data_IF_041092466300
#
_entry.id   IF_041092466300
#
_cell.length_a   1.000
_cell.length_b   1.000
_cell.length_c   1.000
_cell.angle_alpha   90.00
_cell.angle_beta   90.00
_cell.angle_gamma   90.00
#
_symmetry.space_group_name_H-M   'P 1'
#
loop_
_entity.id
_entity.type
_entity.pdbx_description
1 polymer ?
#
# COMPACT_ATOMS: atom_id res chain seq x y z
N UNK A 1 -1.88 5.95 5.95
CA UNK A 1 -2.67 6.71 6.54
C UNK A 1 -2.92 7.95 5.93
N UNK A 2 -4.45 8.67 6.07
CA UNK A 2 -4.50 9.94 5.33
C UNK A 2 -4.80 10.95 6.86
N UNK A 3 -3.25 12.22 6.88
CA UNK A 3 -3.43 12.47 8.01
C UNK A 3 -4.95 13.49 8.61
N UNK A 4 -5.24 13.85 7.33
CA UNK A 4 -6.52 14.64 7.34
C UNK A 4 -7.36 14.21 8.23
N UNK A 5 -8.12 13.05 7.50
CA UNK A 5 -8.96 12.52 8.26
C UNK A 5 -8.54 11.55 9.60
N UNK A 6 -7.84 11.63 10.05
CA UNK A 6 -6.99 11.15 11.56
C UNK A 6 -7.27 12.24 11.99
N UNK A 7 -6.86 13.45 12.01
CA UNK A 7 -6.93 14.57 12.96
C UNK A 7 -8.30 15.28 12.94
N UNK A 8 -9.29 15.11 11.85
CA UNK A 8 -10.61 15.25 12.36
C UNK A 8 -11.33 14.79 12.81
N UNK A 9 -11.24 12.96 12.96
CA UNK A 9 -10.86 11.90 13.94
C UNK A 9 -11.00 12.39 15.41
N UNK A 10 -9.67 12.80 15.57
CA UNK A 10 -9.07 13.27 16.55
C UNK A 10 -10.11 14.59 17.21
N UNK A 11 -10.11 15.62 16.42
CA UNK A 11 -11.03 17.06 16.69
C UNK A 11 -12.09 16.26 17.27
N UNK A 12 -13.16 15.54 16.36
CA UNK A 12 -14.66 14.68 16.69
C UNK A 12 -14.48 14.03 18.07
N UNK A 13 -13.43 13.61 18.93
CA UNK A 13 -13.51 12.91 19.87
C UNK A 13 -13.76 14.37 21.07
N UNK A 14 -12.78 15.51 20.56
CA UNK A 14 -12.44 16.29 21.14
C UNK A 14 -10.93 16.44 21.88
N UNK A 15 -9.99 15.45 21.37
CA UNK A 15 -8.78 15.08 22.06
C UNK A 15 -7.71 15.83 22.00
N UNK A 16 -8.44 16.87 20.59
CA UNK A 16 -7.60 18.09 20.03
C UNK A 16 -8.16 19.10 19.52
N UNK A 17 -8.19 19.96 19.59
CA UNK A 17 -8.86 21.62 18.93
C UNK A 17 -8.07 21.56 17.12
N UNK A 18 -8.96 22.28 16.55
CA UNK A 18 -8.50 23.06 15.04
C UNK A 18 -6.58 23.36 15.25
N UNK A 19 -6.39 24.44 16.34
CA UNK A 19 -5.31 25.00 16.72
C UNK A 19 -4.43 23.80 16.76
N UNK A 20 -4.58 22.94 17.56
CA UNK A 20 -3.63 22.06 18.09
C UNK A 20 -3.58 21.03 16.48
N UNK A 21 -4.51 20.72 15.97
CA UNK A 21 -4.25 19.91 14.34
C UNK A 21 -3.40 20.89 13.26
N UNK A 22 -3.15 22.15 13.73
CA UNK A 22 -2.82 22.63 12.57
C UNK A 22 -1.23 23.01 13.10
N UNK A 23 -0.66 22.87 14.74
CA UNK A 23 0.62 22.93 14.85
C UNK A 23 1.32 21.50 14.97
N UNK A 24 0.22 20.33 14.83
CA UNK A 24 0.44 18.84 14.50
C UNK A 24 1.11 19.10 13.33
N UNK A 25 0.13 19.80 12.07
CA UNK A 25 0.53 19.21 10.60
C UNK A 25 1.93 20.49 10.66
N UNK A 26 2.07 21.32 10.83
CA UNK A 26 3.10 22.38 10.60
C UNK A 26 4.72 21.58 11.65
N UNK A 27 4.83 20.82 12.78
CA UNK A 27 5.41 20.10 13.34
C UNK A 27 5.74 18.65 12.54
N UNK A 28 4.58 18.18 11.62
CA UNK A 28 5.39 17.13 10.76
C UNK A 28 6.19 17.53 9.86
N UNK A 29 5.88 18.32 9.25
CA UNK A 29 6.37 18.73 7.57
C UNK A 29 7.77 19.42 8.48
N UNK A 30 7.91 20.16 9.70
CA UNK A 30 9.06 20.95 9.89
C UNK A 30 10.21 19.37 10.48
N UNK A 31 9.85 18.59 11.33
CA UNK A 31 10.25 17.27 11.42
C UNK A 31 10.77 16.38 10.70
N UNK A 32 9.80 16.09 9.61
CA UNK A 32 9.45 14.86 8.72
C UNK A 32 9.01 13.95 9.55
N UNK A 33 8.35 13.71 10.94
CA UNK A 33 8.30 12.69 11.16
C UNK A 33 6.79 12.15 10.87
N UNK A 34 6.27 11.16 10.99
CA UNK A 34 4.82 10.64 10.83
C UNK A 34 4.38 11.25 11.57
N UNK A 35 2.48 10.87 11.43
CA UNK A 35 1.44 11.13 12.58
C UNK A 35 1.78 10.55 13.98
N UNK A 36 1.86 9.43 14.31
CA UNK A 36 1.92 8.80 14.85
C UNK A 36 2.78 9.52 16.15
N UNK A 37 4.15 9.78 15.45
CA UNK A 37 5.10 10.48 16.29
C UNK A 37 4.84 11.75 16.68
N UNK A 38 4.60 12.51 16.03
CA UNK A 38 4.10 13.73 16.71
C UNK A 38 3.09 13.78 17.56
N UNK A 39 2.07 12.83 17.47
CA UNK A 39 0.57 12.75 18.52
C UNK A 39 1.33 12.39 19.55
N UNK A 40 2.25 11.36 19.87
CA UNK A 40 2.85 11.06 20.68
C UNK A 40 4.08 11.60 21.87
N UNK A 41 4.18 12.82 20.76
CA UNK A 41 5.13 13.82 20.96
C UNK A 41 4.61 14.98 22.16
N UNK A 42 3.41 14.75 21.56
CA UNK A 42 2.36 16.08 21.80
C UNK A 42 1.73 15.59 23.20
N UNK A 43 2.06 14.04 23.45
CA UNK A 43 1.41 13.64 24.30
C UNK A 43 -0.44 13.26 24.28
N UNK A 44 -0.89 13.64 23.40
CA UNK A 44 -2.01 13.48 22.87
C UNK A 44 -2.26 11.77 22.75
N UNK A 45 -1.44 10.46 22.81
CA UNK A 45 -1.48 9.14 22.49
C UNK A 45 -0.15 8.64 23.32
N UNK A 46 -0.07 7.79 24.12
CA UNK A 46 0.98 7.36 24.83
C UNK A 46 2.20 6.78 24.10
N UNK A 47 1.89 5.67 23.05
CA UNK A 47 2.55 4.99 22.37
C UNK A 47 1.88 5.41 20.71
N UNK A 48 2.81 5.37 20.25
CA UNK A 48 2.87 5.59 18.30
C UNK A 48 1.40 4.79 17.87
N UNK A 49 1.81 3.57 18.39
CA UNK A 49 0.57 2.20 17.95
C UNK A 49 -0.87 2.73 18.65
N UNK A 50 -0.91 3.42 19.51
CA UNK A 50 -2.21 3.43 20.30
C UNK A 50 -3.24 4.28 19.23
N UNK A 51 -2.87 5.03 18.55
CA UNK A 51 -3.54 5.38 17.45
C UNK A 51 -4.40 4.39 16.67
N UNK A 52 -3.71 3.09 16.57
CA UNK A 52 -4.65 2.15 15.75
C UNK A 52 -5.44 1.54 16.26
N UNK A 53 -5.54 1.40 17.91
CA UNK A 53 -6.39 1.17 18.09
C UNK A 53 -7.75 2.14 18.95
N UNK A 54 -7.37 2.97 18.64
CA UNK A 54 -8.23 4.43 18.78
C UNK A 54 -9.23 4.41 17.40
N UNK A 55 -8.46 3.98 16.25
CA UNK A 55 -8.94 4.14 14.75
C UNK A 55 -10.06 2.53 14.95
N UNK A 56 -9.34 1.45 15.33
CA UNK A 56 -10.03 0.32 15.53
C UNK A 56 -11.27 0.39 15.89
N UNK A 57 -11.24 1.19 17.90
CA UNK A 57 -12.57 1.43 18.57
C UNK A 57 -13.72 2.24 17.69
N UNK A 58 -13.46 3.54 16.91
CA UNK A 58 -13.96 4.36 16.30
C UNK A 58 -15.00 3.86 15.03
N UNK A 59 -14.09 2.70 14.64
CA UNK A 59 -14.72 2.07 13.30
C UNK A 59 -15.54 0.99 13.90
N UNK A 60 -15.81 1.08 15.13
CA UNK A 60 -16.32 -0.65 15.90
C UNK A 60 -15.73 -1.70 15.42
N UNK A 61 -14.38 -2.07 15.16
CA UNK A 61 -13.70 -2.99 14.55
C UNK A 61 -12.81 -3.72 15.36
N UNK A 62 -11.85 -4.71 15.14
CA UNK A 62 -11.22 -5.31 16.05
C UNK A 62 -9.88 -4.50 15.41
N UNK A 63 -8.96 -4.60 16.68
CA UNK A 63 -7.25 -4.00 16.36
C UNK A 63 -6.51 -5.43 16.44
N UNK A 64 -5.88 -6.04 15.64
CA UNK A 64 -4.97 -7.19 15.86
C UNK A 64 -2.81 -6.32 15.62
N UNK A 65 -2.29 -7.15 16.17
CA UNK A 65 -1.00 -7.02 15.82
C UNK A 65 -0.80 -7.94 14.74
N UNK A 66 -0.14 -8.09 14.04
CA UNK A 66 1.06 -8.56 12.50
C UNK A 66 2.03 -9.46 13.07
N UNK A 67 2.65 -9.58 14.53
CA UNK A 67 3.98 -9.74 14.75
C UNK A 67 3.83 -11.66 14.53
N UNK A 68 4.74 -12.01 14.07
CA UNK A 68 4.72 -13.69 13.75
C UNK A 68 3.21 -13.69 12.69
N UNK A 69 2.70 -13.38 12.04
CA UNK A 69 1.00 -13.52 10.93
C UNK A 69 1.57 -14.37 10.32
N UNK A 70 1.11 -15.48 10.04
CA UNK A 70 1.32 -16.32 8.96
C UNK A 70 -0.03 -16.53 8.46
N UNK A 71 -0.81 -16.18 7.40
CA UNK A 71 -2.34 -16.49 6.39
C UNK A 71 -2.28 -17.44 6.23
N UNK A 72 -3.40 -18.36 6.11
CA UNK A 72 -3.68 -19.56 5.49
C UNK A 72 -3.80 -19.22 4.07
N UNK A 73 -2.84 -20.39 3.41
CA UNK A 73 -2.55 -20.25 2.00
C UNK A 73 -3.79 -19.88 0.87
N UNK A 74 -5.06 -20.50 1.80
CA UNK A 74 -6.17 -20.01 1.71
C UNK A 74 -6.85 -18.61 1.11
N UNK A 75 -6.62 -18.27 2.41
CA UNK A 75 -6.68 -16.38 2.47
C UNK A 75 -6.50 -15.84 1.47
N UNK A 76 -4.88 -16.59 1.55
CA UNK A 76 -4.14 -16.18 0.29
C UNK A 76 -4.29 -15.81 -0.81
N UNK A 77 -4.47 -16.99 -1.26
CA UNK A 77 -5.06 -16.95 -2.83
C UNK A 77 -6.70 -16.44 -2.84
N UNK A 78 -7.35 -16.03 -1.68
CA UNK A 78 -8.82 -15.30 -1.97
C UNK A 78 -8.50 -13.73 -3.09
N UNK A 79 -7.10 -12.96 -2.49
CA UNK A 79 -6.77 -11.74 -3.22
C UNK A 79 -5.42 -12.14 -4.22
N UNK A 80 -5.82 -11.84 -5.13
CA UNK A 80 -4.87 -11.48 -6.28
C UNK A 80 -3.50 -10.68 -5.79
N UNK A 81 -2.11 -10.77 -5.87
CA UNK A 81 -1.17 -10.22 -5.60
C UNK A 81 -1.37 -8.25 -5.88
N UNK A 82 -1.64 -8.50 -7.27
CA UNK A 82 -1.73 -6.91 -7.23
C UNK A 82 -2.87 -6.05 -7.12
N UNK A 83 -4.19 -6.48 -6.32
CA UNK A 83 -5.27 -6.05 -5.85
C UNK A 83 -4.42 -5.84 -3.64
N UNK A 84 -3.97 -6.55 -3.73
CA UNK A 84 -2.86 -6.53 -2.28
C UNK A 84 -2.54 -5.31 -2.33
N UNK A 85 -1.63 -5.23 -3.36
CA UNK A 85 -0.36 -4.22 -3.85
C UNK A 85 -0.92 -2.81 -3.76
N UNK A 86 -1.88 -2.76 -4.69
CA UNK A 86 -2.37 -1.96 -5.38
C UNK A 86 -3.02 -1.10 -4.18
N UNK A 87 -4.25 -1.47 -3.85
CA UNK A 87 -4.49 -0.87 -1.77
C UNK A 87 -4.36 -1.06 -0.75
N UNK A 88 -3.30 -1.90 -1.02
CA UNK A 88 -2.22 -1.93 0.51
C UNK A 88 -3.12 -2.50 1.43
N UNK A 89 -3.79 -3.66 0.95
CA UNK A 89 -4.97 -4.86 1.65
C UNK A 89 -4.34 -6.24 1.99
N UNK A 90 -4.03 -6.33 3.34
CA UNK A 90 -3.32 -7.84 3.53
C UNK A 90 -4.61 -8.68 3.59
N UNK A 91 -5.09 -9.58 3.28
CA UNK A 91 -5.80 -10.66 3.44
C UNK A 91 -5.87 -11.37 4.99
N UNK A 92 -6.39 -11.84 5.73
CA UNK A 92 -5.77 -12.06 7.10
C UNK A 92 -6.87 -13.44 7.29
N UNK A 93 -8.09 -13.45 7.37
CA UNK A 93 -8.84 -14.44 7.70
C UNK A 93 -10.26 -14.26 6.70
N UNK A 94 -10.61 -15.80 6.81
CA UNK A 94 -12.17 -15.82 5.67
C UNK A 94 -13.13 -16.45 6.71
N UNK A 95 -14.00 -15.46 7.26
CA UNK A 95 -15.35 -16.78 7.92
C UNK A 95 -16.88 -16.21 7.21
N UNK A 96 -17.64 -16.80 7.96
CA UNK A 96 -18.90 -16.91 7.40
C UNK A 96 -19.51 -15.47 6.53
N UNK A 97 -19.17 -14.11 7.11
CA UNK A 97 -19.94 -13.02 6.74
C UNK A 97 -18.70 -12.52 5.47
N UNK A 98 -17.46 -13.13 5.25
CA UNK A 98 -16.87 -12.87 4.20
C UNK A 98 -15.51 -12.62 4.53
N UNK A 99 -14.52 -11.97 3.78
CA UNK A 99 -12.99 -11.75 3.75
C UNK A 99 -12.71 -10.48 4.45
N UNK A 100 -11.99 -10.91 5.65
CA UNK A 100 -11.22 -9.95 6.70
C UNK A 100 -9.84 -9.52 6.42
N UNK A 101 -9.83 -8.12 5.94
CA UNK A 101 -8.25 -7.32 5.58
C UNK A 101 -7.93 -6.06 6.45
N UNK A 102 -6.82 -6.29 6.61
CA UNK A 102 -6.16 -5.21 7.29
C UNK A 102 -5.87 -4.17 6.35
N UNK A 103 -6.19 -2.97 6.34
CA UNK A 103 -5.50 -2.14 5.33
C UNK A 103 -4.50 -0.98 5.73
N UNK A 104 -3.75 -0.30 4.70
CA UNK A 104 -2.92 0.51 5.34
C UNK A 104 -3.57 1.83 5.51
N UNK A 105 -4.74 2.15 4.76
CA UNK A 105 -5.53 3.42 4.64
C UNK A 105 -7.06 2.92 5.07
N UNK A 106 -7.00 2.95 6.37
CA UNK A 106 -8.48 1.83 6.75
C UNK A 106 -9.32 3.04 6.66
N UNK A 107 -9.43 4.32 6.71
CA UNK A 107 -10.31 5.45 6.89
C UNK A 107 -11.02 5.88 5.48
N UNK A 108 -10.13 5.02 4.24
CA UNK A 108 -10.52 5.44 3.04
C UNK A 108 -11.45 4.66 3.01
N UNK A 109 -12.73 5.02 2.53
CA UNK A 109 -14.52 4.07 2.45
C UNK A 109 -14.23 3.81 1.08
N UNK A 110 -13.38 4.36 0.34
CA UNK A 110 -13.35 3.90 -1.29
C UNK A 110 -12.34 2.39 -1.59
N UNK A 111 -11.60 2.64 -1.25
CA UNK A 111 -10.60 1.23 -0.86
C UNK A 111 -11.60 0.37 -0.78
N UNK A 112 -12.74 -0.12 0.11
CA UNK A 112 -13.59 -1.37 0.96
C UNK A 112 -14.00 -1.55 -0.11
N UNK A 113 -14.98 -0.33 -0.99
CA UNK A 113 -15.89 -0.50 -1.84
C UNK A 113 -15.28 -1.12 -3.06
N UNK A 114 -14.13 -0.74 -3.50
CA UNK A 114 -13.23 -1.18 -4.75
C UNK A 114 -12.70 -3.12 -4.55
N UNK A 115 -12.52 -3.14 -3.13
CA UNK A 115 -12.10 -4.69 -3.28
C UNK A 115 -13.38 -5.55 -2.93
N UNK A 116 -14.50 -4.73 -2.22
CA UNK A 116 -15.55 -5.75 -2.66
C UNK A 116 -16.35 -5.78 -3.89
N UNK A 117 -16.37 -4.96 -4.88
CA UNK A 117 -16.64 -4.72 -6.15
C UNK A 117 -15.49 -5.86 -7.04
N UNK A 118 -14.29 -5.80 -6.71
CA UNK A 118 -13.16 -6.51 -7.57
C UNK A 118 -13.03 -8.02 -6.79
N UNK A 119 -14.10 -8.13 -6.04
CA UNK A 119 -13.54 -9.88 -5.35
C UNK A 119 -15.25 -10.06 -5.49
N UNK A 120 -16.12 -9.89 -5.41
CA UNK A 120 -17.58 -10.13 -5.33
C UNK A 120 -17.88 -10.74 -4.16
N UNK A 121 -17.11 -10.31 -3.28
CA UNK A 121 -17.63 -11.04 -2.29
C UNK A 121 -17.82 -9.67 -0.67
N UNK A 122 -18.23 -10.05 0.42
CA UNK A 122 -18.22 -9.01 1.58
C UNK A 122 -16.69 -9.08 2.00
N UNK A 123 -16.43 -7.42 2.49
CA UNK A 123 -14.90 -7.21 2.94
C UNK A 123 -15.47 -6.42 4.16
N UNK A 124 -14.35 -7.48 5.13
CA UNK A 124 -14.42 -6.49 6.71
C UNK A 124 -13.16 -6.17 7.14
N UNK A 125 -13.13 -5.03 7.46
CA UNK A 125 -12.09 -4.08 7.68
C UNK A 125 -11.37 -4.36 9.64
N UNK A 126 -10.31 -4.92 9.48
CA UNK A 126 -9.65 -5.10 10.77
C UNK A 126 -8.30 -4.34 10.52
N UNK A 127 -7.98 -3.66 12.17
CA UNK A 127 -7.14 -2.30 12.13
C UNK A 127 -5.62 -3.17 12.14
N UNK A 128 -4.54 -2.88 12.29
CA UNK A 128 -3.35 -3.13 12.15
C UNK A 128 -2.19 -2.17 12.26
N UNK A 129 -1.38 -2.04 12.82
CA UNK A 129 -0.41 -0.84 12.64
C UNK A 129 -0.11 -1.14 11.09
N UNK A 130 0.16 0.28 10.35
CA UNK A 130 0.30 0.07 9.10
C UNK A 130 1.77 -0.15 8.44
N UNK A 131 2.77 0.30 9.16
CA UNK A 131 4.25 -0.45 9.26
C UNK A 131 4.29 -2.01 8.92
N UNK A 132 3.24 -2.34 10.16
CA UNK A 132 3.44 -4.04 10.38
C UNK A 132 2.42 -4.71 8.82
N UNK A 133 1.29 -4.22 8.58
CA UNK A 133 0.49 -4.55 6.96
C UNK A 133 1.81 -4.30 5.72
N UNK A 134 2.47 -3.49 5.85
CA UNK A 134 3.41 -2.86 4.68
C UNK A 134 4.56 -4.11 4.85
N UNK A 135 4.81 -4.43 5.82
CA UNK A 135 6.31 -5.53 5.88
C UNK A 135 5.50 -6.42 5.78
N UNK A 136 4.46 -7.22 5.65
CA UNK A 136 3.62 -8.47 5.65
C UNK A 136 3.41 -8.73 4.52
N UNK A 137 2.66 -7.53 3.30
CA UNK A 137 2.67 -7.28 1.80
C UNK A 137 3.98 -7.46 1.56
N UNK A 138 4.94 -6.61 1.94
CA UNK A 138 6.68 -7.11 1.43
C UNK A 138 7.45 -8.68 1.06
N UNK A 139 6.72 -9.34 2.86
CA UNK A 139 7.48 -10.67 2.80
C UNK A 139 6.27 -11.30 2.02
N UNK A 140 5.12 -11.06 1.67
CA UNK A 140 4.04 -12.43 0.92
C UNK A 140 3.69 -12.47 -0.37
N UNK A 141 3.89 -10.93 -0.73
CA UNK A 141 3.40 -10.40 -1.96
C UNK A 141 4.53 -10.17 -2.71
N UNK A 142 5.52 -9.55 -1.79
CA UNK A 142 6.89 -9.06 -1.98
C UNK A 142 7.84 -10.18 -3.30
N UNK A 143 7.74 -9.65 -4.33
CA UNK A 143 8.82 -10.54 -5.37
C UNK A 143 9.38 -9.69 -6.53
N UNK A 144 9.86 -10.59 -7.55
CA UNK A 144 10.62 -9.43 -8.39
C UNK A 144 9.64 -8.47 -8.70
N UNK A 145 8.47 -8.55 -9.22
CA UNK A 145 7.08 -7.54 -9.77
C UNK A 145 7.27 -6.72 -8.24
N UNK A 146 7.08 -6.97 -7.35
CA UNK A 146 7.31 -5.46 -6.41
C UNK A 146 8.08 -4.60 -6.71
N UNK A 147 9.59 -5.20 -6.93
CA UNK A 147 10.70 -3.88 -7.45
C UNK A 147 10.59 -3.52 -8.68
N UNK A 148 10.08 -4.23 -9.33
CA UNK A 148 9.46 -3.52 -10.24
C UNK A 148 8.28 -2.25 -10.16
N UNK A 149 7.62 -2.33 -9.30
CA UNK A 149 6.80 -1.22 -8.69
C UNK A 149 7.48 -0.40 -8.41
N UNK A 150 8.00 -0.68 -7.29
CA UNK A 150 8.83 0.26 -6.87
C UNK A 150 9.44 1.24 -7.85
N UNK A 151 10.94 0.54 -8.57
CA UNK A 151 11.32 1.31 -9.86
C UNK A 151 10.37 2.12 -10.56
N UNK A 152 9.31 1.87 -10.74
CA UNK A 152 8.15 2.24 -11.69
C UNK A 152 7.86 3.50 -10.72
N UNK A 153 7.63 3.81 -9.56
CA UNK A 153 6.99 4.80 -8.36
C UNK A 153 8.36 5.53 -8.84
N UNK A 154 9.81 5.53 -8.58
CA UNK A 154 11.06 5.97 -8.26
C UNK A 154 11.01 6.73 -9.38
N UNK A 155 10.74 6.24 -10.51
CA UNK A 155 10.79 7.11 -12.22
C UNK A 155 9.79 7.86 -12.29
N UNK A 156 8.51 7.85 -11.81
CA UNK A 156 7.15 8.90 -11.81
C UNK A 156 7.52 9.85 -10.99
N UNK A 157 8.46 9.42 -9.44
CA UNK A 157 8.57 10.71 -8.50
C UNK A 157 9.99 11.31 -9.02
N UNK A 158 10.64 10.80 -10.14
CA UNK A 158 11.66 11.66 -10.12
C UNK A 158 11.36 12.63 -11.82
N UNK A 159 10.14 12.54 -12.55
CA UNK A 159 9.80 13.42 -13.60
C UNK A 159 8.90 14.48 -12.94
N UNK A 160 8.69 14.66 -11.60
CA UNK A 160 7.85 15.41 -11.04
C UNK A 160 8.84 16.46 -10.16
N UNK A 161 10.14 16.17 -10.55
CA UNK A 161 11.19 16.79 -9.74
C UNK A 161 11.93 17.81 -10.28
N UNK A 162 11.82 17.51 -11.71
CA UNK A 162 13.15 18.05 -12.88
C UNK A 162 14.03 17.95 -12.41
N UNK A 163 15.01 16.76 -11.32
CA UNK A 163 16.16 16.28 -11.53
C UNK A 163 16.69 15.98 -12.92
N UNK A 164 18.48 16.26 -12.71
CA UNK A 164 19.00 16.62 -14.00
C UNK A 164 19.46 14.67 -14.64
N UNK A 165 19.33 14.81 -15.89
CA UNK A 165 19.61 13.87 -16.85
C UNK A 165 20.22 12.95 -16.23
N UNK A 166 21.26 12.82 -15.46
CA UNK A 166 22.58 11.78 -15.35
C UNK A 166 21.92 11.42 -13.87
N UNK A 167 21.42 11.92 -13.00
CA UNK A 167 20.52 11.04 -11.86
C UNK A 167 19.14 10.12 -12.48
N UNK A 168 18.86 10.56 -13.61
CA UNK A 168 17.36 9.21 -14.46
C UNK A 168 18.05 8.15 -14.83
N UNK A 169 19.34 8.00 -15.32
CA UNK A 169 19.89 7.21 -16.08
C UNK A 169 20.09 5.92 -15.04
N UNK A 170 20.36 5.96 -13.96
CA UNK A 170 20.65 4.63 -12.94
C UNK A 170 19.11 4.08 -12.45
N UNK A 171 18.19 4.27 -12.37
CA UNK A 171 16.22 3.91 -12.31
C UNK A 171 16.21 2.98 -14.00
N UNK A 172 16.17 3.95 -14.77
CA UNK A 172 16.35 3.15 -16.06
C UNK A 172 16.64 2.16 -16.57
N UNK A 173 17.99 2.37 -15.80
CA UNK A 173 18.95 0.72 -16.04
C UNK A 173 18.24 -0.24 -15.75
N UNK A 174 18.19 -0.02 -14.26
CA UNK A 174 17.51 -0.89 -13.51
C UNK A 174 16.22 -1.77 -13.84
N UNK A 175 15.48 -0.41 -14.03
CA UNK A 175 13.78 -0.87 -14.65
C UNK A 175 14.21 -2.09 -16.21
N UNK A 176 15.24 -1.47 -16.71
CA UNK A 176 15.10 -2.53 -18.29
C UNK A 176 15.74 -3.92 -17.83
N UNK A 177 16.68 -4.00 -16.97
CA UNK A 177 17.35 -5.45 -16.89
C UNK A 177 16.50 -6.09 -15.83
N UNK A 178 15.13 -5.58 -15.37
CA UNK A 178 14.63 -5.94 -14.44
C UNK A 178 13.84 -6.60 -15.12
N UNK A 179 13.11 -5.47 -16.50
CA UNK A 179 11.96 -6.15 -17.56
C UNK A 179 12.43 -7.28 -18.39
N UNK A 180 14.15 -7.36 -18.78
CA UNK A 180 14.90 -8.53 -19.42
C UNK A 180 14.77 -9.88 -18.40
N UNK A 181 15.23 -9.80 -17.40
CA UNK A 181 15.09 -10.86 -16.16
C UNK A 181 13.93 -11.68 -16.09
N UNK A 182 12.33 -11.00 -15.96
CA UNK A 182 11.25 -11.22 -15.89
C UNK A 182 10.96 -12.14 -17.44
N UNK A 183 11.00 -11.49 -18.78
CA UNK A 183 10.85 -11.66 -19.81
C UNK A 183 12.03 -13.20 -20.24
N UNK A 184 12.88 -13.26 -19.53
CA UNK A 184 13.88 -14.47 -19.80
C UNK A 184 12.83 -15.76 -18.79
N UNK A 185 12.84 -15.68 -17.49
CA UNK A 185 12.07 -16.36 -16.81
C UNK A 185 10.57 -16.65 -17.30
N UNK A 186 10.01 -15.94 -17.73
CA UNK A 186 8.52 -16.27 -18.64
C UNK A 186 8.94 -16.72 -20.06
N UNK A 187 10.01 -17.19 -20.46
CA UNK A 187 10.38 -17.36 -21.61
C UNK A 187 9.50 -16.75 -22.91
N UNK A 188 9.10 -15.78 -22.69
CA UNK A 188 9.17 -14.66 -23.79
C UNK A 188 9.72 -14.60 -25.09
N UNK A 189 8.72 -14.64 -26.27
CA UNK A 189 9.77 -14.36 -27.19
C UNK A 189 10.24 -12.71 -27.45
N UNK A 190 9.34 -11.72 -27.26
CA UNK A 190 9.68 -10.69 -27.57
C UNK A 190 9.39 -9.67 -26.34
N UNK A 191 9.78 -8.29 -26.29
CA UNK A 191 9.66 -7.44 -25.50
C UNK A 191 9.17 -6.10 -26.63
N UNK A 192 8.14 -5.64 -25.72
CA UNK A 192 7.64 -4.20 -26.25
C UNK A 192 7.81 -3.20 -25.20
N UNK A 193 8.62 -2.18 -25.51
CA UNK A 193 8.23 -1.04 -24.92
C UNK A 193 7.50 0.37 -25.81
N UNK A 194 6.28 0.21 -24.66
CA UNK A 194 5.80 2.03 -25.52
C UNK A 194 5.80 3.07 -24.44
N UNK A 195 6.14 3.97 -25.09
CA UNK A 195 6.29 5.59 -23.74
C UNK A 195 5.30 5.92 -24.31
N UNK A 196 4.20 6.45 -23.33
CA UNK A 196 3.28 7.13 -23.40
C UNK A 196 3.89 8.73 -22.66
N UNK A 197 2.95 9.50 -22.88
CA UNK A 197 3.20 10.79 -22.46
C UNK A 197 3.30 11.19 -20.69
N UNK A 198 2.56 9.42 -20.13
CA UNK A 198 2.71 9.96 -18.54
C UNK A 198 2.56 8.40 -18.12
N UNK A 199 3.19 7.45 -18.75
CA UNK A 199 3.10 6.42 -18.54
C UNK A 199 4.32 5.10 -19.85
N UNK A 200 5.17 4.54 -18.89
CA UNK A 200 5.70 3.70 -20.12
C UNK A 200 4.97 1.72 -19.38
N UNK A 201 4.53 1.43 -20.39
CA UNK A 201 3.77 0.11 -20.79
C UNK A 201 4.88 -0.94 -21.42
N UNK A 202 4.86 -2.04 -20.84
CA UNK A 202 5.85 -3.18 -21.34
C UNK A 202 5.18 -4.44 -21.36
N UNK A 203 5.02 -5.10 -22.76
CA UNK A 203 4.48 -6.55 -22.58
C UNK A 203 5.05 -7.44 -22.80
N UNK A 204 5.11 -8.49 -22.60
CA UNK A 204 5.57 -10.00 -22.99
C UNK A 204 4.75 -11.36 -23.16
N UNK A 205 4.29 -11.14 -24.22
CA UNK A 205 3.85 -12.14 -25.40
C UNK A 205 4.15 -13.88 -24.38
N UNK A 206 3.36 -14.43 -23.68
CA UNK A 206 3.69 -15.51 -23.70
C UNK A 206 3.69 -16.89 -24.22
N UNK A 207 4.82 -17.37 -24.48
CA UNK A 207 4.47 -18.92 -25.73
C UNK A 207 3.23 -19.63 -25.94
N UNK A 208 2.55 -19.45 -24.50
CA UNK A 208 0.95 -20.12 -25.03
C UNK A 208 -0.04 -19.33 -25.70
N UNK A 209 0.02 -18.10 -26.02
CA UNK A 209 -1.04 -17.44 -27.04
C UNK A 209 -0.52 -17.38 -28.53
N UNK A 210 0.33 -18.36 -28.92
CA UNK A 210 0.36 -18.91 -29.79
C UNK A 210 -0.48 -19.94 -30.62
N UNK A 211 -0.82 -20.65 -29.62
CA UNK A 211 -1.38 -21.82 -30.46
C UNK A 211 -3.13 -21.73 -30.70
N UNK A 212 -3.78 -20.99 -30.71
CA UNK A 212 -4.82 -20.82 -31.46
C UNK A 212 -5.10 -19.85 -32.62
N UNK A 213 -4.55 -20.16 -33.56
CA UNK A 213 -5.32 -20.07 -34.86
C UNK A 213 -4.91 -20.96 -35.96
#
# INVERSE_FOLDING_TARGET
MDTNLTLELFIGRGMIDKSLAKDIKEEMTVSGKELPEVLADFGIIGSKDDIWQMIASDLGTEFITLDNFQPDPNVQNMMPATLVRLHGALPVRHGPEGLYVCLVDPLNPQTVEDLRFALGQDIHVLIAPDYQISERINELYGGESAAMTDLMQELNNMQVNNETEDSAAAPVIRFVDLVITQAIKEKASDIHFEPFENCLLYTSPSPRDGLLS
#
